data_IF_405077275833
#
_entry.id   IF_405077275833
#
_cell.length_a   1.000
_cell.length_b   1.000
_cell.length_c   1.000
_cell.angle_alpha   90.00
_cell.angle_beta   90.00
_cell.angle_gamma   90.00
#
_symmetry.space_group_name_H-M   'P 1'
#
loop_
_entity.id
_entity.type
_entity.pdbx_description
1 polymer ?
#
# COMPACT_ATOMS: atom_id res chain seq x y z
N UNK A 1 -2.39 -30.65 -5.42
CA UNK A 1 -2.14 -29.68 -5.27
C UNK A 1 -1.85 -28.24 -5.46
N UNK A 2 -1.42 -28.31 -6.99
CA UNK A 2 -2.21 -27.11 -7.87
C UNK A 2 -3.50 -26.56 -8.10
N UNK A 3 -4.61 -27.52 -8.09
CA UNK A 3 -6.30 -26.89 -8.03
C UNK A 3 -6.11 -25.99 -6.86
N UNK A 4 -5.78 -26.46 -5.28
CA UNK A 4 -6.10 -25.89 -4.46
C UNK A 4 -5.45 -23.87 -4.42
N UNK A 5 -4.18 -24.12 -5.09
CA UNK A 5 -3.56 -22.94 -4.72
C UNK A 5 -4.18 -21.48 -5.58
N UNK A 6 -4.56 -22.29 -7.00
CA UNK A 6 -5.42 -21.98 -8.32
C UNK A 6 -6.77 -21.28 -7.06
N UNK A 7 -7.54 -21.99 -6.85
CA UNK A 7 -8.64 -21.68 -6.15
C UNK A 7 -8.42 -20.44 -4.85
N UNK A 8 -7.45 -20.75 -4.45
CA UNK A 8 -7.20 -19.32 -3.07
C UNK A 8 -6.71 -18.29 -4.13
N UNK A 9 -5.84 -18.38 -5.50
CA UNK A 9 -5.41 -17.04 -5.66
C UNK A 9 -6.75 -16.59 -6.55
N UNK A 10 -7.74 -17.06 -6.95
CA UNK A 10 -8.93 -16.70 -7.31
C UNK A 10 -9.85 -15.84 -6.23
N UNK A 11 -9.98 -16.73 -5.27
CA UNK A 11 -10.83 -15.98 -3.93
C UNK A 11 -9.72 -14.46 -3.58
N UNK A 12 -8.91 -15.02 -3.37
CA UNK A 12 -7.66 -13.31 -2.67
C UNK A 12 -8.10 -12.52 -4.29
N UNK A 13 -7.98 -12.98 -5.39
CA UNK A 13 -8.09 -11.99 -6.11
C UNK A 13 -9.69 -11.19 -6.09
N UNK A 14 -10.58 -11.98 -6.12
CA UNK A 14 -12.06 -11.21 -5.96
C UNK A 14 -12.27 -10.72 -4.58
N UNK A 15 -11.49 -10.40 -3.27
CA UNK A 15 -11.59 -9.98 -2.66
C UNK A 15 -10.56 -8.87 -2.77
N UNK A 16 -10.21 -8.57 -3.68
CA UNK A 16 -9.45 -7.21 -3.58
C UNK A 16 -9.93 -6.35 -4.37
N UNK A 17 -11.34 -7.06 -5.81
CA UNK A 17 -12.26 -6.24 -6.12
C UNK A 17 -13.51 -5.35 -5.09
N UNK A 18 -13.59 -6.52 -3.94
CA UNK A 18 -14.49 -5.80 -3.13
C UNK A 18 -14.33 -4.53 -2.75
N UNK A 19 -13.59 -3.90 -2.61
CA UNK A 19 -12.89 -3.01 -2.00
C UNK A 19 -13.12 -1.80 -3.05
N UNK A 20 -12.93 -1.93 -3.99
CA UNK A 20 -12.84 -1.23 -5.39
C UNK A 20 -14.30 -0.93 -5.87
N UNK A 21 -15.17 -1.84 -5.67
CA UNK A 21 -16.79 -1.72 -6.42
C UNK A 21 -17.41 -1.12 -5.63
N UNK A 22 -17.57 -1.74 -3.80
CA UNK A 22 -18.14 -1.11 -3.40
C UNK A 22 -18.60 0.73 -3.20
N UNK A 23 -17.17 1.21 -2.57
CA UNK A 23 -17.42 2.60 -2.46
C UNK A 23 -17.71 3.51 -3.84
N UNK A 24 -17.76 2.50 -5.06
CA UNK A 24 -18.18 3.12 -6.41
C UNK A 24 -19.63 3.31 -6.79
N UNK A 25 -20.33 1.84 -5.87
CA UNK A 25 -22.04 1.66 -5.91
C UNK A 25 -22.01 2.93 -4.97
N UNK A 26 -21.41 3.27 -3.82
CA UNK A 26 -22.13 3.87 -2.93
C UNK A 26 -22.31 5.39 -3.93
N UNK A 27 -20.92 6.22 -4.67
CA UNK A 27 -20.94 7.34 -5.32
C UNK A 27 -22.15 7.43 -5.72
N UNK A 28 -22.44 6.15 -7.19
CA UNK A 28 -23.55 5.98 -7.72
C UNK A 28 -25.00 5.99 -7.61
N UNK A 29 -25.43 5.74 -6.17
CA UNK A 29 -26.38 5.34 -5.73
C UNK A 29 -26.62 7.64 -4.89
N UNK A 30 -25.51 7.85 -4.26
CA UNK A 30 -25.37 9.16 -3.80
C UNK A 30 -25.72 10.19 -5.14
N UNK A 31 -25.12 9.99 -5.98
CA UNK A 31 -25.57 11.19 -7.33
C UNK A 31 -27.08 10.57 -7.50
N UNK A 32 -27.37 9.53 -7.43
CA UNK A 32 -28.90 9.43 -8.07
C UNK A 32 -29.46 10.22 -7.18
N UNK A 33 -29.70 9.91 -5.82
CA UNK A 33 -30.43 10.27 -4.74
C UNK A 33 -30.12 12.05 -4.65
N UNK A 34 -29.07 12.82 -4.99
CA UNK A 34 -28.68 13.83 -4.58
C UNK A 34 -28.84 14.83 -5.79
N UNK A 35 -28.84 14.21 -6.63
CA UNK A 35 -28.94 15.11 -7.79
C UNK A 35 -30.15 15.08 -8.90
N UNK A 36 -31.15 13.95 -8.84
CA UNK A 36 -32.06 13.60 -9.20
C UNK A 36 -33.20 13.98 -8.36
N UNK A 37 -33.18 12.79 -7.24
CA UNK A 37 -34.37 13.03 -6.66
C UNK A 37 -34.33 14.44 -5.82
N UNK A 38 -33.30 14.71 -5.23
CA UNK A 38 -33.41 16.14 -4.68
C UNK A 38 -32.91 17.01 -4.78
N UNK A 39 -32.04 17.67 -5.58
CA UNK A 39 -31.95 18.52 -6.54
C UNK A 39 -33.20 18.64 -7.91
N UNK A 40 -33.32 17.58 -8.14
CA UNK A 40 -34.54 17.49 -9.20
C UNK A 40 -35.35 17.38 -9.32
N UNK A 41 -35.89 16.96 -7.90
CA UNK A 41 -37.76 16.23 -7.06
C UNK A 41 -38.13 17.55 -6.38
N UNK A 42 -36.86 17.75 -5.52
CA UNK A 42 -37.56 18.34 -3.75
C UNK A 42 -37.35 19.88 -4.12
N UNK A 43 -36.64 20.39 -4.74
CA UNK A 43 -35.57 21.45 -4.80
C UNK A 43 -36.59 22.51 -6.05
N UNK A 44 -37.37 23.58 -5.53
CA UNK A 44 -38.37 24.59 -6.10
C UNK A 44 -36.95 25.89 -6.60
N UNK A 45 -35.82 26.59 -6.26
CA UNK A 45 -35.25 27.47 -5.99
C UNK A 45 -34.13 26.92 -7.11
N UNK A 46 -34.42 27.49 -8.17
CA UNK A 46 -33.42 27.10 -9.26
C UNK A 46 -32.11 27.76 -9.10
N UNK A 47 -31.52 29.00 -8.38
CA UNK A 47 -30.09 29.43 -8.28
C UNK A 47 -29.72 28.64 -7.11
N UNK A 48 -30.09 28.09 -5.85
CA UNK A 48 -30.10 27.24 -4.94
C UNK A 48 -29.51 26.11 -5.49
N UNK A 49 -30.45 25.34 -6.27
CA UNK A 49 -30.31 24.05 -7.37
C UNK A 49 -28.77 23.91 -7.82
N UNK A 50 -28.87 24.89 -8.84
CA UNK A 50 -27.36 25.01 -9.32
C UNK A 50 -26.34 24.95 -8.89
N UNK A 51 -26.13 25.97 -7.89
CA UNK A 51 -25.40 26.29 -6.64
C UNK A 51 -24.87 24.69 -6.06
N UNK A 52 -25.73 23.95 -5.59
CA UNK A 52 -26.09 22.83 -4.81
C UNK A 52 -25.11 21.68 -5.52
N UNK A 53 -25.89 21.79 -6.88
CA UNK A 53 -25.40 20.56 -7.95
C UNK A 53 -23.90 20.94 -8.44
N UNK A 54 -23.45 22.49 -8.50
CA UNK A 54 -21.72 22.49 -8.90
C UNK A 54 -21.07 22.57 -7.62
N UNK A 55 -21.25 22.19 -6.51
CA UNK A 55 -20.35 22.07 -5.27
C UNK A 55 -20.47 20.69 -4.89
N UNK A 56 -21.44 20.25 -5.25
CA UNK A 56 -21.61 18.43 -5.71
C UNK A 56 -20.94 17.99 -6.20
N UNK A 57 -20.70 18.29 -7.60
CA UNK A 57 -19.62 17.73 -8.89
C UNK A 57 -18.49 17.86 -8.16
N UNK A 58 -18.00 19.01 -7.82
CA UNK A 58 -16.65 19.40 -8.03
C UNK A 58 -16.20 18.59 -6.52
N UNK A 59 -17.02 18.25 -5.36
CA UNK A 59 -16.59 17.28 -4.06
C UNK A 59 -16.81 16.21 -4.81
N UNK A 60 -17.74 15.59 -5.60
CA UNK A 60 -17.71 14.20 -6.29
C UNK A 60 -16.46 14.13 -7.17
N UNK A 61 -16.44 14.72 -7.95
CA UNK A 61 -15.01 14.74 -9.09
C UNK A 61 -13.44 14.47 -7.98
N UNK A 62 -13.37 15.35 -6.84
CA UNK A 62 -12.10 15.58 -6.28
C UNK A 62 -12.53 14.11 -5.06
N UNK A 63 -13.21 13.32 -4.78
CA UNK A 63 -13.80 12.18 -4.25
C UNK A 63 -13.21 10.77 -5.36
N UNK A 64 -13.97 11.23 -6.08
CA UNK A 64 -13.56 10.39 -7.23
C UNK A 64 -11.81 9.90 -7.93
N UNK A 65 -11.37 11.02 -7.66
CA UNK A 65 -9.95 11.23 -8.32
C UNK A 65 -9.06 10.77 -7.15
N UNK A 66 -9.21 10.86 -5.76
CA UNK A 66 -8.22 10.42 -4.51
C UNK A 66 -8.54 9.21 -4.56
N UNK A 67 -9.74 8.64 -4.59
CA UNK A 67 -9.67 7.18 -4.66
C UNK A 67 -9.50 6.59 -5.81
N UNK A 68 -9.07 7.41 -6.95
CA UNK A 68 -8.46 6.64 -7.74
C UNK A 68 -6.98 6.53 -7.55
N UNK A 69 -6.66 7.68 -7.59
CA UNK A 69 -4.92 7.95 -6.82
C UNK A 69 -4.50 7.10 -5.61
N UNK A 70 -5.38 6.85 -4.57
CA UNK A 70 -5.06 6.19 -3.60
C UNK A 70 -5.24 4.19 -4.19
N UNK A 71 -6.24 4.08 -4.76
CA UNK A 71 -6.16 2.53 -5.27
C UNK A 71 -5.07 2.31 -5.91
N UNK A 72 -4.64 3.17 -7.38
CA UNK A 72 -3.94 3.04 -8.59
C UNK A 72 -2.37 2.96 -8.60
N UNK A 73 -2.19 4.29 -7.19
CA UNK A 73 -0.82 4.24 -6.96
C UNK A 73 0.32 3.10 -6.30
N UNK A 74 1.55 2.80 -7.13
CA UNK A 74 1.85 1.34 -6.44
C UNK A 74 3.05 2.22 -5.72
N UNK A 75 2.78 1.53 -4.35
CA UNK A 75 3.95 1.55 -3.31
C UNK A 75 5.44 1.74 -3.76
N UNK A 76 6.02 3.19 -3.38
CA UNK A 76 7.01 3.47 -4.06
C UNK A 76 8.00 2.24 -3.33
N UNK A 77 9.05 1.99 -4.52
CA UNK A 77 10.11 0.88 -4.19
C UNK A 77 10.97 0.80 -3.15
N UNK A 78 11.69 0.40 -2.46
CA UNK A 78 13.23 0.80 -1.97
C UNK A 78 14.17 0.46 -2.86
N UNK A 79 15.07 1.58 -2.65
CA UNK A 79 16.34 2.19 -3.05
C UNK A 79 17.28 1.11 -3.24
N UNK A 80 18.01 0.98 -4.26
CA UNK A 80 18.85 -0.07 -4.38
C UNK A 80 19.92 0.06 -3.19
N UNK A 81 20.19 0.80 -3.09
CA UNK A 81 21.62 1.12 -1.76
C UNK A 81 21.09 0.24 -0.66
N UNK A 82 19.73 -0.09 -0.53
CA UNK A 82 19.11 -0.65 0.69
C UNK A 82 19.37 -2.11 0.49
N UNK A 83 19.15 -2.73 -0.97
CA UNK A 83 19.17 -3.71 -1.26
C UNK A 83 20.92 -4.68 -0.70
N UNK A 84 20.32 -6.05 -0.35
CA UNK A 84 21.88 -6.74 -0.19
C UNK A 84 22.28 -7.33 -1.95
N UNK A 85 23.64 -6.95 -1.80
CA UNK A 85 24.59 -7.49 -3.27
C UNK A 85 24.61 -9.10 -3.11
N UNK A 86 25.32 -9.76 -4.70
CA UNK A 86 24.63 -11.08 -4.38
C UNK A 86 26.30 -11.64 -2.90
N UNK A 87 27.25 -10.62 -3.33
CA UNK A 87 28.42 -11.11 -2.47
C UNK A 87 28.13 -11.17 -0.68
N UNK A 88 27.10 -9.72 -0.62
CA UNK A 88 26.79 -9.67 0.80
C UNK A 88 25.99 -10.83 1.47
N UNK A 89 25.05 -11.29 0.44
CA UNK A 89 23.90 -12.26 0.97
C UNK A 89 24.92 -13.49 0.65
N UNK A 90 26.07 -13.84 0.16
CA UNK A 90 26.62 -15.36 0.19
C UNK A 90 27.70 -15.17 1.88
N UNK A 91 27.64 -13.64 1.98
CA UNK A 91 28.87 -13.89 3.21
C UNK A 91 27.65 -13.87 4.45
N UNK A 92 26.80 -13.32 4.45
CA UNK A 92 25.52 -13.53 5.40
C UNK A 92 24.94 -14.93 5.31
N UNK A 93 25.10 -15.96 4.25
CA UNK A 93 24.43 -16.82 4.57
C UNK A 93 25.72 -17.89 4.44
N UNK A 94 26.73 -17.66 4.88
CA UNK A 94 27.78 -18.73 5.20
C UNK A 94 27.76 -19.57 6.92
N UNK A 95 27.66 -20.69 6.80
CA UNK A 95 27.42 -21.43 7.85
C UNK A 95 28.48 -21.59 9.25
N UNK A 96 29.71 -20.73 8.25
CA UNK A 96 30.49 -20.33 9.75
C UNK A 96 30.60 -18.99 10.36
N UNK A 97 29.70 -18.25 10.00
CA UNK A 97 29.11 -17.31 11.17
C UNK A 97 28.41 -17.49 12.14
N UNK A 98 28.91 -17.31 13.69
CA UNK A 98 28.06 -17.25 15.01
C UNK A 98 27.07 -16.38 14.61
N UNK A 99 26.14 -16.13 15.47
CA UNK A 99 24.99 -15.54 15.56
C UNK A 99 25.26 -14.04 15.73
N UNK A 100 26.27 -13.84 16.77
CA UNK A 100 27.27 -12.75 17.03
C UNK A 100 27.23 -11.99 15.72
N UNK A 101 28.07 -12.89 15.01
CA UNK A 101 28.95 -12.06 13.93
C UNK A 101 28.28 -12.17 13.07
N UNK A 102 27.18 -12.32 12.68
CA UNK A 102 26.48 -12.46 12.13
C UNK A 102 25.33 -11.11 12.13
N UNK A 103 25.04 -10.71 13.47
CA UNK A 103 24.67 -9.76 13.93
C UNK A 103 25.43 -8.41 13.34
N UNK A 104 26.61 -8.78 14.24
CA UNK A 104 27.39 -7.63 13.74
C UNK A 104 27.39 -6.97 12.21
N UNK A 105 27.75 -7.66 11.77
CA UNK A 105 27.69 -7.76 10.05
C UNK A 105 26.39 -7.15 9.56
N UNK A 106 26.02 -7.46 10.16
CA UNK A 106 24.53 -6.61 9.77
C UNK A 106 24.66 -5.61 10.39
N UNK A 107 24.92 -4.78 10.97
CA UNK A 107 24.85 -3.76 12.10
C UNK A 107 25.70 -3.20 11.20
N UNK A 108 27.12 -3.31 10.38
CA UNK A 108 28.01 -2.76 10.28
C UNK A 108 27.56 -2.11 8.74
N UNK A 109 26.80 -2.96 7.62
CA UNK A 109 26.20 -2.87 6.68
C UNK A 109 24.82 -2.16 6.84
N UNK A 110 24.26 -2.05 7.82
CA UNK A 110 23.13 -1.55 8.01
C UNK A 110 23.90 0.00 8.10
N UNK A 111 24.65 0.36 9.01
CA UNK A 111 25.01 2.02 9.14
C UNK A 111 25.77 2.62 7.76
N UNK A 112 26.49 1.62 7.49
CA UNK A 112 27.38 2.19 5.57
C UNK A 112 25.98 2.54 5.04
N UNK A 113 25.17 2.16 5.19
CA UNK A 113 23.69 2.23 4.32
C UNK A 113 22.94 3.30 4.93
N UNK A 114 23.20 3.72 5.80
CA UNK A 114 22.38 4.78 6.70
C UNK A 114 21.23 4.59 7.14
N UNK A 115 20.93 3.04 8.24
CA UNK A 115 19.81 2.87 8.57
C UNK A 115 19.47 3.22 10.10
N UNK A 116 19.44 4.29 10.45
CA UNK A 116 19.23 4.90 12.19
C UNK A 116 18.49 4.17 13.19
N UNK A 117 17.21 3.52 12.24
CA UNK A 117 16.05 2.89 13.25
C UNK A 117 16.55 1.59 13.85
N UNK A 118 16.18 1.53 14.91
CA UNK A 118 16.36 -0.15 14.99
C UNK A 118 14.94 -0.72 15.53
N UNK A 119 14.86 -2.25 15.69
CA UNK A 119 13.88 -2.70 16.03
C UNK A 119 13.41 -2.55 17.55
N UNK A 120 12.32 -3.07 18.37
CA UNK A 120 12.18 -3.00 19.82
C UNK A 120 13.43 -3.99 20.51
N UNK A 121 13.88 -4.70 19.86
CA UNK A 121 15.05 -5.85 20.83
C UNK A 121 16.49 -5.19 20.63
N UNK A 122 16.37 -4.12 20.17
CA UNK A 122 18.21 -3.53 19.21
C UNK A 122 18.66 -4.01 18.12
N UNK A 123 17.92 -4.84 17.79
CA UNK A 123 18.33 -5.62 16.20
C UNK A 123 18.07 -5.03 14.93
N UNK A 124 18.67 -4.65 14.05
CA UNK A 124 18.86 -4.09 12.78
C UNK A 124 17.56 -4.44 12.23
N UNK A 125 16.77 -3.23 11.20
CA UNK A 125 15.59 -3.31 10.23
C UNK A 125 15.91 -3.99 9.36
N UNK A 126 16.32 -5.21 9.45
CA UNK A 126 16.37 -6.20 8.01
C UNK A 126 15.05 -6.92 7.52
N UNK A 127 15.15 -7.10 6.79
CA UNK A 127 13.88 -7.89 5.92
C UNK A 127 14.36 -9.18 5.40
N UNK A 128 13.95 -10.33 6.13
CA UNK A 128 14.24 -11.85 5.26
C UNK A 128 13.95 -11.98 3.98
N UNK A 129 12.41 -11.73 3.73
CA UNK A 129 12.01 -12.16 2.76
C UNK A 129 12.17 -11.66 1.59
N UNK A 130 12.40 -9.62 1.66
CA UNK A 130 13.17 -9.30 0.89
C UNK A 130 14.86 -9.18 0.24
N UNK A 131 15.32 -9.80 1.45
CA UNK A 131 16.70 -9.29 1.50
C UNK A 131 17.17 -8.11 1.68
N UNK A 132 16.51 -7.21 2.22
CA UNK A 132 16.92 -5.52 2.06
C UNK A 132 16.71 -5.22 3.57
N UNK A 133 17.94 -4.18 3.57
CA UNK A 133 17.78 -3.21 5.15
C UNK A 133 16.65 -1.85 4.58
N UNK A 134 15.48 -2.71 5.87
CA UNK A 134 14.38 -1.89 5.81
C UNK A 134 14.64 -0.03 5.83
N UNK A 135 14.90 1.25 4.94
CA UNK A 135 14.65 2.24 5.21
C UNK A 135 13.89 2.80 6.45
N UNK A 136 13.84 4.13 7.18
CA UNK A 136 13.22 3.93 8.24
C UNK A 136 12.04 4.56 7.68
N UNK A 137 10.70 3.71 8.45
CA UNK A 137 9.58 4.21 8.01
C UNK A 137 9.06 2.79 7.10
N UNK A 138 9.90 1.87 6.67
CA UNK A 138 9.39 0.87 5.45
C UNK A 138 9.18 -0.37 6.33
N UNK A 139 7.87 -0.91 5.99
CA UNK A 139 7.38 -2.29 6.45
C UNK A 139 7.04 -3.12 5.21
N UNK A 140 7.50 -4.59 5.31
CA UNK A 140 7.31 -5.46 4.51
C UNK A 140 5.63 -5.62 4.58
N UNK A 141 5.03 -5.54 3.56
CA UNK A 141 3.71 -6.14 3.39
C UNK A 141 3.65 -7.05 3.25
N UNK A 142 3.03 -8.25 4.09
CA UNK A 142 2.79 -9.81 3.42
C UNK A 142 2.03 -9.90 2.13
N UNK A 143 0.78 -9.06 2.20
CA UNK A 143 -0.42 -9.05 1.46
C UNK A 143 0.21 -8.03 -0.42
N UNK A 144 0.98 -7.24 -0.16
CA UNK A 144 1.84 -6.65 -1.58
C UNK A 144 3.25 -7.58 -1.25
N UNK A 145 3.74 -8.63 -0.87
CA UNK A 145 4.75 -9.42 -1.08
C UNK A 145 5.92 -8.54 -1.16
N UNK A 146 5.74 -6.99 -0.81
CA UNK A 146 7.11 -6.10 -0.98
C UNK A 146 7.29 -5.34 0.47
#
# INVERSE_FOLDING_TARGET
MSGLFNVLRFIRNAFYWIPLGFPLSMFVWSYYAYVIIFCGSCLTDAVLQIVLIVVYHLLLVLCLWSYAMTTFTPPTPVPHRFKLGEVEKGHLASSTLNPEQRNALLEDMANRRGVRTRRFDGAVNYCVSCQVFKPDRCHHCSQCER
#
